data_IF_516193951884
#
_entry.id   IF_516193951884
#
_cell.length_a   1.000
_cell.length_b   1.000
_cell.length_c   1.000
_cell.angle_alpha   90.00
_cell.angle_beta   90.00
_cell.angle_gamma   90.00
#
_symmetry.space_group_name_H-M   'P 1'
#
loop_
_entity.id
_entity.type
_entity.pdbx_description
1 polymer ?
#
# COMPACT_ATOMS: atom_id res chain seq x y z
N UNK A 1 -5.08 7.45 5.28
CA UNK A 1 -4.35 8.17 5.08
C UNK A 1 -3.49 7.69 3.91
N UNK A 2 -3.63 6.89 3.33
CA UNK A 2 -3.57 6.32 1.96
C UNK A 2 -3.29 7.13 0.14
N UNK A 3 -4.38 7.64 0.15
CA UNK A 3 -4.74 8.74 -1.13
C UNK A 3 -3.35 9.81 -1.07
N UNK A 4 -3.29 10.75 0.60
CA UNK A 4 -2.48 11.81 0.10
C UNK A 4 -1.13 11.28 0.02
N UNK A 5 -0.62 9.73 0.94
CA UNK A 5 0.65 9.32 0.68
C UNK A 5 1.23 9.08 -0.74
N UNK A 6 0.15 8.28 -1.36
CA UNK A 6 0.03 7.70 -2.89
C UNK A 6 0.49 9.00 -3.55
N UNK A 7 -0.39 10.15 -3.41
CA UNK A 7 -0.27 11.09 -4.31
C UNK A 7 1.00 12.30 -3.98
N UNK A 8 1.78 12.08 -2.98
CA UNK A 8 2.63 12.74 -2.71
C UNK A 8 4.16 12.09 -3.15
N UNK A 9 3.98 10.30 -3.24
CA UNK A 9 4.65 10.03 -3.95
C UNK A 9 4.61 9.82 -5.18
N UNK A 10 3.50 10.08 -6.07
CA UNK A 10 3.25 10.20 -7.27
C UNK A 10 3.69 11.66 -7.69
N UNK A 11 3.76 12.83 -6.98
CA UNK A 11 4.07 13.72 -7.61
C UNK A 11 5.75 13.62 -7.36
N UNK A 12 6.71 13.08 -7.18
CA UNK A 12 8.24 13.10 -6.88
C UNK A 12 8.45 11.97 -7.89
N UNK A 13 7.74 11.15 -8.45
CA UNK A 13 7.90 10.11 -9.19
C UNK A 13 7.71 11.08 -10.75
N UNK A 14 6.26 11.74 -11.13
CA UNK A 14 6.55 12.36 -12.47
C UNK A 14 7.39 13.55 -12.60
N UNK A 15 7.82 13.93 -11.38
CA UNK A 15 8.87 15.05 -11.45
C UNK A 15 10.24 14.66 -12.13
N UNK A 16 10.31 13.34 -12.08
CA UNK A 16 11.08 12.94 -12.68
C UNK A 16 11.64 12.84 -13.61
N UNK A 17 10.24 12.77 -14.81
CA UNK A 17 9.97 13.00 -16.11
C UNK A 17 11.10 14.35 -16.52
N UNK A 18 11.98 14.28 -17.77
CA UNK A 18 12.34 15.32 -18.16
C UNK A 18 11.62 16.06 -18.99
N UNK A 19 11.73 17.45 -18.47
CA UNK A 19 11.13 18.63 -18.96
C UNK A 19 11.30 18.92 -20.75
N UNK A 20 12.34 18.69 -21.52
CA UNK A 20 12.43 18.44 -22.82
C UNK A 20 11.48 17.71 -23.48
N UNK A 21 11.22 16.52 -22.93
CA UNK A 21 10.21 15.43 -23.30
C UNK A 21 8.37 16.22 -23.36
N UNK A 22 8.19 16.51 -22.06
CA UNK A 22 6.84 16.92 -21.78
C UNK A 22 6.71 18.45 -22.59
N UNK A 23 7.47 19.36 -23.17
CA UNK A 23 7.58 20.57 -23.60
C UNK A 23 7.63 20.18 -25.33
N UNK A 24 8.53 19.56 -25.73
CA UNK A 24 8.51 18.72 -27.30
C UNK A 24 7.15 18.46 -27.56
N UNK A 25 6.49 17.58 -26.86
CA UNK A 25 5.11 17.01 -26.69
C UNK A 25 4.07 18.43 -27.17
N UNK A 26 4.22 19.44 -26.02
CA UNK A 26 3.41 20.45 -26.41
C UNK A 26 3.75 21.48 -27.64
N UNK A 27 5.02 21.31 -27.70
CA UNK A 27 5.50 21.79 -29.50
C UNK A 27 4.84 21.36 -30.52
N UNK A 28 4.28 19.93 -30.33
CA UNK A 28 3.46 19.29 -31.41
C UNK A 28 2.20 19.53 -31.33
N UNK A 29 1.82 20.02 -30.42
CA UNK A 29 0.27 20.49 -29.60
C UNK A 29 -0.31 19.12 -29.29
N UNK A 30 0.28 18.37 -28.63
CA UNK A 30 -0.33 17.38 -27.80
C UNK A 30 -1.04 18.28 -26.74
N UNK A 31 -2.17 17.73 -25.93
CA UNK A 31 -3.04 17.96 -24.83
C UNK A 31 -2.28 17.74 -23.52
N UNK A 32 -2.65 18.48 -22.55
CA UNK A 32 -1.97 17.50 -21.39
C UNK A 32 -2.03 16.15 -20.86
N UNK A 33 -3.39 15.83 -21.09
CA UNK A 33 -4.28 14.74 -20.92
C UNK A 33 -3.20 13.39 -22.29
N UNK A 34 -2.63 14.10 -23.18
CA UNK A 34 -1.60 12.77 -24.53
C UNK A 34 -0.48 13.06 -23.62
N UNK A 35 0.06 14.28 -22.87
CA UNK A 35 1.28 14.02 -21.99
C UNK A 35 1.13 13.24 -21.07
N UNK A 36 0.58 13.18 -20.60
CA UNK A 36 0.19 12.27 -19.09
C UNK A 36 0.78 11.11 -19.69
N UNK A 37 -0.36 10.45 -19.95
CA UNK A 37 -0.97 9.38 -20.30
C UNK A 37 0.27 8.44 -21.70
N UNK A 38 0.76 9.29 -22.52
CA UNK A 38 1.45 8.66 -23.75
C UNK A 38 3.32 9.45 -23.32
N UNK A 39 3.67 10.04 -22.48
CA UNK A 39 4.78 10.42 -22.20
C UNK A 39 5.01 10.23 -20.34
N UNK A 40 4.88 11.33 -20.29
CA UNK A 40 4.98 10.82 -18.51
C UNK A 40 4.46 9.36 -17.66
N UNK A 41 3.15 8.52 -17.66
CA UNK A 41 3.00 7.79 -17.61
C UNK A 41 3.73 6.21 -17.62
N UNK A 42 4.27 6.45 -19.49
CA UNK A 42 5.19 5.42 -19.68
C UNK A 42 6.71 5.66 -19.39
N UNK A 43 7.05 6.38 -18.83
CA UNK A 43 8.70 6.88 -18.48
C UNK A 43 8.58 6.83 -16.97
N UNK A 44 7.44 6.65 -16.21
CA UNK A 44 7.87 6.56 -14.72
C UNK A 44 6.84 5.48 -13.91
N UNK A 45 6.06 4.62 -15.19
CA UNK A 45 5.93 3.24 -14.50
C UNK A 45 6.29 2.31 -13.63
N UNK A 46 7.79 2.52 -13.29
CA UNK A 46 8.43 1.82 -12.42
C UNK A 46 8.04 2.37 -11.29
N UNK A 47 7.66 3.89 -11.11
CA UNK A 47 7.95 4.95 -9.85
C UNK A 47 6.21 4.60 -9.49
N UNK A 48 5.91 4.61 -10.31
CA UNK A 48 3.94 4.33 -10.28
C UNK A 48 3.91 3.13 -9.76
N UNK A 49 4.26 2.15 -10.17
CA UNK A 49 4.35 0.67 -9.56
C UNK A 49 4.93 0.49 -8.29
N UNK A 50 6.01 1.43 -8.32
CA UNK A 50 6.58 1.47 -6.46
C UNK A 50 5.99 2.13 -5.66
N UNK A 51 5.09 2.92 -5.86
CA UNK A 51 4.04 4.08 -5.34
C UNK A 51 3.09 3.73 -5.02
N UNK A 52 2.29 2.86 -6.29
CA UNK A 52 0.80 2.05 -5.50
C UNK A 52 1.74 0.77 -4.65
N UNK A 53 2.45 -0.19 -4.88
CA UNK A 53 3.10 -1.11 -3.60
C UNK A 53 3.34 -0.40 -2.41
N UNK A 54 4.28 0.53 -1.98
CA UNK A 54 4.06 1.70 -1.25
C UNK A 54 3.02 1.86 -0.05
N UNK A 55 1.81 2.48 -1.08
CA UNK A 55 0.72 2.73 -0.42
C UNK A 55 -0.37 1.60 -0.24
N UNK A 56 -0.15 0.70 -0.77
CA UNK A 56 -0.56 -0.47 -0.31
C UNK A 56 -0.55 -1.45 1.05
N UNK A 57 1.32 -1.54 1.08
CA UNK A 57 2.00 -1.90 2.06
C UNK A 57 0.92 -0.97 3.79
N UNK A 58 0.92 0.38 3.38
CA UNK A 58 0.08 1.49 4.59
C UNK A 58 -1.18 1.21 4.25
N UNK A 59 -2.02 0.55 3.64
CA UNK A 59 -3.28 0.11 3.54
C UNK A 59 -3.38 -0.57 4.26
N UNK A 60 -2.86 -1.95 4.42
CA UNK A 60 -2.62 -3.02 5.19
C UNK A 60 -2.63 -2.66 6.55
N UNK A 61 -1.76 -1.41 6.75
CA UNK A 61 -1.68 -0.89 8.53
C UNK A 61 -2.30 0.02 8.57
N UNK A 62 -4.00 0.31 8.05
CA UNK A 62 -5.07 1.25 8.26
C UNK A 62 -5.93 0.23 9.62
N UNK A 63 -5.27 0.42 10.52
CA UNK A 63 -5.59 -0.71 11.72
C UNK A 63 -6.77 0.45 12.35
N UNK A 64 -6.92 1.48 12.48
CA UNK A 64 -8.00 2.45 13.34
C UNK A 64 -9.31 2.61 12.38
N UNK A 65 -8.79 3.22 10.95
CA UNK A 65 -10.25 3.26 9.97
C UNK A 65 -11.01 1.52 10.19
N UNK A 66 -10.23 0.80 9.93
CA UNK A 66 -10.66 -0.18 9.91
C UNK A 66 -11.27 -1.28 10.99
N UNK A 67 -11.29 -0.61 12.15
CA UNK A 67 -11.60 -1.30 13.75
C UNK A 67 -13.30 -0.71 13.79
N UNK A 68 -13.11 0.46 13.17
CA UNK A 68 -14.47 1.74 13.51
C UNK A 68 -15.77 1.02 12.48
N UNK A 69 -15.02 0.61 11.33
CA UNK A 69 -16.06 0.31 10.07
C UNK A 69 -16.70 -1.20 9.89
N UNK A 70 -15.50 -2.33 10.45
CA UNK A 70 -15.64 -3.44 10.76
C UNK A 70 -16.87 -3.80 11.57
N UNK A 71 -17.05 -3.53 12.87
CA UNK A 71 -17.80 -3.79 13.28
C UNK A 71 -17.34 -4.63 14.88
N UNK A 72 -15.99 -4.91 14.50
CA UNK A 72 -15.51 -5.59 15.89
C UNK A 72 -15.89 -6.98 16.59
N UNK A 73 -16.96 -7.61 15.64
CA UNK A 73 -17.35 -9.03 16.28
C UNK A 73 -16.63 -10.06 15.90
N UNK A 74 -16.83 -11.48 16.81
CA UNK A 74 -16.06 -12.69 16.59
C UNK A 74 -17.37 -13.85 16.27
N UNK A 75 -18.24 -13.28 16.00
CA UNK A 75 -18.86 -14.45 15.61
C UNK A 75 -18.82 -14.96 13.87
N UNK A 76 -18.42 -16.20 14.18
CA UNK A 76 -17.96 -17.18 13.34
C UNK A 76 -19.40 -18.33 12.94
N UNK A 77 -20.63 -17.69 13.04
CA UNK A 77 -22.00 -18.43 13.19
C UNK A 77 -22.24 -18.74 11.81
N UNK A 78 -21.77 -17.88 10.84
CA UNK A 78 -22.30 -18.59 9.25
C UNK A 78 -20.86 -17.73 8.60
N UNK A 79 -20.68 -18.57 6.89
CA UNK A 79 -20.05 -17.81 5.63
C UNK A 79 -20.71 -17.03 5.03
N UNK A 80 -21.32 -15.75 5.77
CA UNK A 80 -21.79 -14.76 4.93
C UNK A 80 -20.69 -13.47 4.64
N UNK A 81 -20.23 -13.13 3.82
CA UNK A 81 -19.64 -12.45 3.30
C UNK A 81 -20.13 -10.37 3.99
N UNK A 82 -21.16 -10.66 4.11
CA UNK A 82 -22.05 -9.94 4.78
C UNK A 82 -21.59 -9.09 6.76
N UNK A 83 -21.17 -10.20 7.34
CA UNK A 83 -21.09 -10.37 8.43
C UNK A 83 -20.10 -9.42 9.05
N UNK A 84 -20.06 -8.96 10.05
CA UNK A 84 -19.47 -7.98 10.88
C UNK A 84 -18.03 -8.99 11.07
N UNK A 85 -17.27 -8.75 11.06
CA UNK A 85 -15.63 -9.54 11.21
C UNK A 85 -15.12 -8.48 12.28
N UNK A 86 -13.46 -9.28 12.83
CA UNK A 86 -12.24 -8.44 12.86
C UNK A 86 -11.24 -8.98 12.41
N UNK A 87 -10.05 -7.72 11.97
CA UNK A 87 -9.26 -7.87 11.40
C UNK A 87 -8.31 -7.84 12.76
N UNK A 88 -7.08 -8.83 12.05
CA UNK A 88 -5.74 -9.41 13.10
C UNK A 88 -5.28 -7.88 13.62
N UNK A 89 -5.38 -6.67 12.98
CA UNK A 89 -4.73 -5.31 13.37
C UNK A 89 -5.79 -4.97 14.57
N UNK A 90 -7.06 -5.13 14.53
CA UNK A 90 -8.38 -4.02 15.08
C UNK A 90 -8.21 -5.66 16.20
N UNK A 91 -8.01 -6.86 16.52
CA UNK A 91 -7.82 -7.49 17.90
C UNK A 91 -6.67 -6.94 18.59
N UNK A 92 -5.74 -6.81 18.01
CA UNK A 92 -4.21 -6.62 18.38
C UNK A 92 -4.71 -5.16 19.49
N UNK A 93 -5.20 -4.29 18.80
CA UNK A 93 -5.36 -2.98 19.02
C UNK A 93 -6.02 -2.79 20.35
N UNK A 94 -7.45 -3.42 20.35
CA UNK A 94 -8.69 -3.45 21.08
C UNK A 94 -8.08 -4.51 22.77
N UNK A 95 -7.57 -5.25 21.99
CA UNK A 95 -7.59 -6.55 22.98
C UNK A 95 -6.20 -6.73 23.96
N UNK A 96 -5.45 -6.21 22.91
CA UNK A 96 -3.97 -6.29 24.32
C UNK A 96 -4.13 -5.32 24.99
N UNK A 97 -4.86 -4.33 24.93
CA UNK A 97 -4.58 -3.25 26.06
C UNK A 97 -5.93 -4.42 27.77
N UNK A 98 -6.75 -4.90 27.27
CA UNK A 98 -7.70 -5.67 28.21
C UNK A 98 -7.13 -6.65 28.30
N UNK A 99 -5.68 -7.56 28.02
CA UNK A 99 -5.72 -8.78 27.78
C UNK A 99 -5.08 -9.21 29.29
N UNK A 100 -5.45 -9.90 30.34
CA UNK A 100 -4.93 -10.45 31.63
C UNK A 100 -3.91 -11.67 31.49
N UNK A 101 -3.05 -11.34 32.01
CA UNK A 101 -1.84 -12.27 31.87
C UNK A 101 -2.15 -14.06 32.29
N UNK A 102 -1.75 -14.43 30.81
CA UNK A 102 -1.73 -16.07 30.92
C UNK A 102 -1.82 -16.21 29.19
N UNK A 103 -2.91 -16.91 28.91
CA UNK A 103 -2.37 -17.96 27.60
C UNK A 103 -2.98 -16.65 26.56
N UNK A 104 -3.89 -15.43 26.64
CA UNK A 104 -4.56 -14.82 25.66
C UNK A 104 -3.31 -13.74 25.84
N UNK A 105 -2.86 -13.25 26.48
CA UNK A 105 -1.28 -12.36 25.65
C UNK A 105 -0.49 -13.21 25.14
N UNK A 106 -0.06 -14.24 25.13
CA UNK A 106 0.51 -15.87 24.21
C UNK A 106 -0.42 -15.35 22.97
N UNK A 107 -1.54 -15.99 22.97
CA UNK A 107 -2.06 -15.61 21.84
C UNK A 107 -1.77 -14.56 20.91
N UNK A 108 -2.32 -13.52 21.81
CA UNK A 108 -1.88 -11.52 20.85
C UNK A 108 -0.83 -11.76 20.23
N UNK A 109 0.47 -12.45 21.24
CA UNK A 109 1.59 -11.97 20.44
C UNK A 109 2.00 -13.16 19.31
N UNK A 110 1.59 -13.97 19.08
CA UNK A 110 1.28 -15.16 18.05
C UNK A 110 0.97 -14.19 16.97
N UNK A 111 -0.60 -13.72 17.02
CA UNK A 111 -1.21 -12.96 16.27
C UNK A 111 -0.08 -11.62 15.84
N UNK A 112 0.38 -11.27 16.57
CA UNK A 112 1.06 -10.49 16.14
C UNK A 112 2.76 -10.59 15.35
N UNK A 113 2.87 -11.43 15.34
CA UNK A 113 3.99 -12.06 14.74
C UNK A 113 3.75 -12.50 13.77
N UNK A 114 2.47 -13.48 13.25
CA UNK A 114 1.68 -13.51 11.91
C UNK A 114 1.33 -12.25 11.22
N UNK A 115 1.15 -11.41 11.29
CA UNK A 115 1.06 -10.02 10.74
C UNK A 115 2.44 -8.95 10.44
N UNK A 116 3.50 -8.95 11.90
CA UNK A 116 4.82 -8.75 11.12
C UNK A 116 5.23 -9.92 10.13
N UNK A 117 4.74 -11.41 9.95
CA UNK A 117 5.07 -11.52 8.91
C UNK A 117 4.85 -11.71 7.58
N UNK A 118 3.61 -11.52 7.63
CA UNK A 118 2.87 -11.03 6.29
C UNK A 118 3.35 -9.27 6.11
N UNK A 119 3.44 -8.66 6.51
CA UNK A 119 3.43 -7.20 6.40
C UNK A 119 5.13 -6.94 6.19
N UNK A 120 5.74 -7.73 6.47
CA UNK A 120 7.61 -8.03 6.05
C UNK A 120 7.43 -8.79 4.68
N UNK A 121 6.60 -9.54 4.47
CA UNK A 121 6.98 -10.11 3.13
C UNK A 121 6.39 -9.39 2.06
N UNK A 122 4.60 -8.64 2.24
CA UNK A 122 4.47 -7.59 1.27
C UNK A 122 5.70 -6.99 1.41
N UNK A 123 5.92 -6.25 2.02
CA UNK A 123 7.40 -4.97 1.94
C UNK A 123 8.42 -5.53 1.57
N UNK A 124 8.58 -6.76 1.71
CA UNK A 124 9.81 -7.19 1.14
C UNK A 124 9.76 -7.28 -0.66
N UNK A 125 8.76 -7.95 -1.04
CA UNK A 125 7.88 -8.26 -2.12
C UNK A 125 8.36 -6.75 -2.95
N UNK A 126 8.01 -5.92 -2.66
CA UNK A 126 7.52 -4.21 -3.15
C UNK A 126 8.87 -4.16 -3.05
N UNK A 127 9.55 -4.05 -1.87
CA UNK A 127 11.08 -3.52 -2.66
C UNK A 127 12.07 -4.29 -3.66
N UNK A 128 11.75 -5.58 -3.75
CA UNK A 128 12.71 -6.28 -4.43
C UNK A 128 12.77 -6.25 -5.83
N UNK A 129 10.99 -5.91 -6.11
CA UNK A 129 10.24 -5.40 -7.22
C UNK A 129 10.78 -4.25 -7.99
N UNK A 130 10.96 -3.20 -7.21
CA UNK A 130 10.94 -1.84 -7.34
C UNK A 130 13.26 -2.38 -8.00
N UNK A 131 13.67 -2.95 -6.77
CA UNK A 131 14.73 -3.15 -6.59
C UNK A 131 15.72 -3.60 -8.36
N UNK A 132 14.42 -4.57 -9.23
CA UNK A 132 14.61 -5.67 -10.22
C UNK A 132 14.15 -4.68 -11.19
N UNK A 133 13.49 -3.85 -11.05
CA UNK A 133 12.92 -3.24 -12.38
C UNK A 133 13.47 -1.95 -12.69
N UNK A 134 14.64 -1.32 -11.62
CA UNK A 134 15.49 -0.32 -11.52
C UNK A 134 16.97 -1.18 -12.45
N UNK A 135 17.33 -1.94 -11.92
CA UNK A 135 18.21 -2.62 -12.86
C UNK A 135 18.10 -2.77 -14.11
N UNK A 136 16.85 -3.31 -14.47
CA UNK A 136 16.74 -3.18 -15.91
C UNK A 136 16.46 -1.78 -16.95
N UNK A 137 16.14 -0.83 -16.39
CA UNK A 137 16.44 0.46 -16.83
C UNK A 137 17.76 0.78 -17.56
N UNK A 138 19.06 0.06 -16.85
CA UNK A 138 20.16 0.34 -16.85
C UNK A 138 20.72 -0.59 -18.19
N UNK A 139 20.04 -1.05 -18.35
CA UNK A 139 20.63 -2.34 -19.81
C UNK A 139 19.92 -2.00 -21.33
N UNK A 140 19.30 -0.89 -21.64
CA UNK A 140 18.64 -0.60 -22.54
C UNK A 140 18.76 0.52 -22.93
#
# INVERSE_FOLDING_TARGET
MIIPYIAAVMRDVFEQTPVMMKESAYGIGCTTWEVIWRIVLPFTKNGVIGGVMLGLGRALGETMAVTFIIGNTYQLDSVSLYMPGNSITSALANEFAEAESGLHVAALMELGLILFVITFIVLAISKLMIMRLAKNEGAR
#
